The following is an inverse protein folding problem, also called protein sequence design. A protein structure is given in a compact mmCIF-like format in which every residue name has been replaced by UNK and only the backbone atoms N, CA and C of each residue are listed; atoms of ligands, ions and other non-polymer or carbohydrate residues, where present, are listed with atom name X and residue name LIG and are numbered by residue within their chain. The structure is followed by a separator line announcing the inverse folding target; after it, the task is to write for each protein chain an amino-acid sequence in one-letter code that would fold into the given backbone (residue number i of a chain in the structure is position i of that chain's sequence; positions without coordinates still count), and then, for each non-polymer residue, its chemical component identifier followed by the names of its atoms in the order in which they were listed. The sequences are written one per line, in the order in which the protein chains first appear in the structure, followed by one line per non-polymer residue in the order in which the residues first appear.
data_IF_092453150785
#
_entry.id   IF_092453150785
#
_cell.length_a   1.000
_cell.length_b   1.000
_cell.length_c   1.000
_cell.angle_alpha   90.00
_cell.angle_beta   90.00
_cell.angle_gamma   90.00
#
_symmetry.space_group_name_H-M   'P 1'
#
loop_
_entity.id
_entity.type
_entity.pdbx_description
1 polymer ?
#
# COMPACT_ATOMS: atom_id res chain seq x y z
N UNK A 1 19.36 -19.30 9.97
CA UNK A 1 19.79 -18.06 8.69
C UNK A 1 18.65 -17.92 7.99
N UNK A 2 18.75 -16.55 8.52
CA UNK A 2 17.55 -16.04 7.21
C UNK A 2 18.77 -14.93 6.11
N UNK A 3 18.67 -15.67 4.98
CA UNK A 3 19.31 -14.79 3.91
C UNK A 3 18.28 -13.22 3.91
N UNK A 4 18.91 -12.08 3.95
CA UNK A 4 18.25 -10.98 3.95
C UNK A 4 18.87 -10.68 2.88
N UNK A 5 18.13 -10.48 1.40
CA UNK A 5 19.04 -9.79 -0.30
C UNK A 5 18.28 -8.32 -0.08
N UNK A 6 19.25 -7.68 0.35
CA UNK A 6 19.70 -6.52 -0.03
C UNK A 6 19.43 -5.93 -1.19
N UNK A 7 18.39 -5.41 -1.83
CA UNK A 7 18.66 -5.01 -3.05
C UNK A 7 18.22 -3.30 -2.68
N UNK A 8 19.16 -2.47 -3.75
CA UNK A 8 19.06 -1.23 -3.39
C UNK A 8 18.60 -0.51 -4.89
N UNK A 9 16.93 -0.07 -4.58
CA UNK A 9 16.14 0.15 -5.63
C UNK A 9 16.40 1.91 -5.36
N UNK A 10 16.33 2.56 -6.77
CA UNK A 10 17.17 4.07 -6.93
C UNK A 10 15.18 4.54 -7.28
N UNK A 11 14.88 5.68 -6.81
CA UNK A 11 13.73 6.04 -6.67
C UNK A 11 13.70 7.58 -7.55
N UNK A 12 12.94 8.15 -8.32
CA UNK A 12 12.96 9.69 -8.79
C UNK A 12 12.45 10.83 -7.65
N UNK A 13 13.49 11.43 -6.77
CA UNK A 13 13.24 12.51 -5.45
C UNK A 13 12.63 13.73 -6.02
N UNK A 14 12.76 13.85 -7.11
CA UNK A 14 12.08 15.33 -6.89
C UNK A 14 10.46 15.10 -7.16
N UNK A 15 9.71 14.36 -7.56
CA UNK A 15 8.05 13.93 -7.60
C UNK A 15 7.48 14.03 -5.80
N UNK A 16 8.87 14.14 -5.18
CA UNK A 16 8.11 13.69 -4.04
C UNK A 16 8.19 14.99 -2.94
N UNK A 17 7.64 15.86 -3.26
CA UNK A 17 7.88 17.51 -2.46
C UNK A 17 6.67 17.92 -2.04
N UNK A 18 5.48 17.36 -2.84
CA UNK A 18 3.89 17.67 -2.69
C UNK A 18 3.14 16.76 -1.58
N UNK A 19 3.67 15.73 -1.41
CA UNK A 19 2.90 14.57 -0.77
C UNK A 19 2.77 14.61 0.43
N UNK A 20 3.20 15.36 1.32
CA UNK A 20 3.29 15.84 3.17
C UNK A 20 2.09 16.42 3.11
N UNK A 21 1.93 17.31 2.92
CA UNK A 21 0.58 18.71 3.13
C UNK A 21 -0.55 17.99 2.95
N UNK A 22 -1.34 17.07 1.91
CA UNK A 22 -1.89 16.36 1.27
C UNK A 22 -2.20 14.79 2.33
N UNK A 23 -1.53 14.38 2.68
CA UNK A 23 -1.98 13.55 3.58
C UNK A 23 -2.26 13.74 4.91
N UNK A 24 -2.74 14.83 5.64
CA UNK A 24 -2.85 15.02 6.76
C UNK A 24 -4.22 15.85 6.03
N UNK A 25 -4.78 15.92 4.86
CA UNK A 25 -6.18 16.31 4.66
C UNK A 25 -7.10 14.68 4.38
N UNK A 26 -6.33 13.34 3.97
CA UNK A 26 -7.28 12.32 4.11
C UNK A 26 -7.91 11.42 5.60
N UNK A 27 -9.16 11.84 6.31
CA UNK A 27 -9.44 11.20 7.31
C UNK A 27 -9.56 10.17 7.25
N UNK A 28 -8.64 9.56 7.91
CA UNK A 28 -8.95 7.75 8.50
C UNK A 28 -8.57 8.09 10.14
N UNK A 29 -9.28 6.72 10.26
CA UNK A 29 -9.62 6.37 11.95
C UNK A 29 -8.34 5.85 12.51
N UNK A 30 -8.72 5.76 13.53
CA UNK A 30 -7.41 5.16 14.85
C UNK A 30 -7.12 3.71 13.82
N UNK A 31 -8.20 2.46 13.62
CA UNK A 31 -8.04 1.46 13.22
C UNK A 31 -7.64 1.45 11.83
N UNK A 32 -8.14 2.45 11.08
CA UNK A 32 -7.62 2.69 9.40
C UNK A 32 -5.81 2.63 9.28
N UNK A 33 -5.32 3.96 10.51
CA UNK A 33 -4.24 4.04 10.62
C UNK A 33 -2.91 3.13 11.10
N UNK A 34 -3.77 1.79 11.51
CA UNK A 34 -3.04 1.03 12.52
C UNK A 34 -2.85 -0.06 11.31
N UNK A 35 -4.07 -0.55 10.51
CA UNK A 35 -3.79 -1.07 9.07
C UNK A 35 -3.10 -1.13 8.16
N UNK A 36 -2.67 0.23 7.47
CA UNK A 36 -1.69 1.18 7.00
C UNK A 36 -0.36 0.47 7.43
N UNK A 37 -0.42 1.30 8.95
CA UNK A 37 0.97 0.39 9.86
C UNK A 37 1.54 -0.80 9.30
N UNK A 38 0.71 -1.38 9.32
CA UNK A 38 0.97 -3.44 9.79
C UNK A 38 1.15 -3.15 8.31
N UNK A 39 0.51 -3.55 7.09
CA UNK A 39 0.63 -3.53 5.92
C UNK A 39 1.84 -2.54 5.53
N UNK A 40 2.25 -1.34 5.70
CA UNK A 40 3.55 -0.76 5.33
C UNK A 40 5.11 -1.15 6.05
N UNK A 41 4.40 -1.88 7.31
CA UNK A 41 5.78 -2.78 7.56
C UNK A 41 5.94 -3.86 6.95
N UNK A 42 4.65 -4.89 6.95
CA UNK A 42 5.02 -5.87 6.27
C UNK A 42 6.17 -6.01 4.46
N UNK A 43 5.51 -4.48 3.86
CA UNK A 43 5.90 -4.61 2.92
C UNK A 43 7.41 -4.03 2.74
N UNK A 44 7.60 -3.05 3.61
CA UNK A 44 9.17 -2.91 3.83
C UNK A 44 9.89 -4.06 4.46
N UNK A 45 9.57 -5.17 5.40
CA UNK A 45 10.42 -6.01 5.04
C UNK A 45 10.04 -7.13 3.49
N UNK A 46 9.50 -7.15 2.97
CA UNK A 46 9.53 -7.46 1.61
C UNK A 46 10.13 -6.62 0.74
N UNK A 47 10.18 -5.40 0.75
CA UNK A 47 10.60 -4.83 -0.45
C UNK A 47 11.69 -3.25 0.33
N UNK A 48 12.65 -3.04 0.05
CA UNK A 48 13.37 -2.05 0.86
C UNK A 48 13.39 -0.21 0.32
N UNK A 49 12.22 -0.39 0.66
CA UNK A 49 11.56 1.35 0.29
C UNK A 49 12.08 2.19 0.85
N UNK A 50 12.37 3.27 0.35
CA UNK A 50 12.42 4.48 1.39
C UNK A 50 11.19 5.05 2.24
N UNK A 51 10.68 5.49 3.42
CA UNK A 51 9.34 5.94 3.96
C UNK A 51 8.93 6.96 2.98
N UNK A 52 9.50 7.78 2.30
CA UNK A 52 8.90 8.98 1.61
C UNK A 52 8.36 8.06 0.43
N UNK A 53 8.84 7.73 -0.41
CA UNK A 53 8.08 6.53 -1.21
C UNK A 53 6.33 5.85 -0.88
N UNK A 54 6.76 4.93 0.23
CA UNK A 54 5.82 4.44 0.73
C UNK A 54 5.00 5.33 1.68
N UNK A 55 5.10 6.14 1.85
CA UNK A 55 3.75 7.54 2.33
C UNK A 55 3.55 8.04 0.80
N UNK A 56 4.16 8.35 -0.28
CA UNK A 56 4.17 8.53 -1.69
C UNK A 56 2.43 7.44 -2.23
N UNK A 57 2.93 6.18 -2.35
CA UNK A 57 2.27 5.18 -2.46
C UNK A 57 0.68 5.20 -1.45
N UNK A 58 1.00 5.70 -0.20
CA UNK A 58 -0.70 5.12 0.71
C UNK A 58 -1.10 6.32 -0.07
N UNK A 59 -0.43 7.47 0.30
CA UNK A 59 -1.42 8.62 -0.10
C UNK A 59 -2.24 8.51 -1.47
N UNK A 60 -1.05 8.51 -2.29
CA UNK A 60 -1.99 8.00 -4.11
C UNK A 60 -2.76 6.95 -4.39
N UNK A 61 -2.62 6.05 -3.17
CA UNK A 61 -3.82 4.80 -3.63
C UNK A 61 -5.17 5.52 -2.53
N UNK A 62 -4.70 5.98 -1.45
CA UNK A 62 -6.22 6.36 -0.82
C UNK A 62 -7.16 7.47 -1.64
N UNK A 63 -6.22 8.51 -2.54
CA UNK A 63 -6.78 9.55 -3.27
C UNK A 63 -7.50 8.74 -4.39
N UNK A 64 -6.43 8.44 -4.96
CA UNK A 64 -6.96 7.50 -6.07
C UNK A 64 -8.61 6.58 -5.68
N UNK A 65 -8.26 5.74 -5.37
CA UNK A 65 -9.62 5.53 -4.38
C UNK A 65 -10.77 5.81 -4.19
N UNK A 66 -10.77 7.09 -3.73
CA UNK A 66 -11.57 7.74 -3.07
C UNK A 66 -12.22 8.39 -4.58
N UNK A 67 -11.62 8.87 -5.19
CA UNK A 67 -12.05 9.64 -6.37
C UNK A 67 -12.79 8.54 -7.67
N UNK A 68 -11.99 7.03 -7.79
CA UNK A 68 -12.93 6.31 -8.91
C UNK A 68 -14.07 5.91 -8.07
N UNK A 69 -13.94 5.91 -6.79
CA UNK A 69 -15.51 5.09 -6.31
C UNK A 69 -16.37 6.15 -5.95
N UNK A 70 -15.81 7.56 -5.50
CA UNK A 70 -16.64 8.82 -5.28
C UNK A 70 -16.77 8.56 -3.33
N UNK A 71 -16.30 7.98 -3.02
CA UNK A 71 -16.34 7.80 -1.39
C UNK A 71 -15.19 7.95 -0.63
N UNK A 72 -15.57 8.21 0.81
CA UNK A 72 -14.22 8.76 1.85
C UNK A 72 -13.98 7.42 2.23
N UNK A 73 -12.75 7.08 2.74
CA UNK A 73 -11.72 5.84 3.02
C UNK A 73 -12.55 5.28 4.78
N UNK A 74 -13.29 6.59 5.66
CA UNK A 74 -14.10 5.95 6.76
C UNK A 74 -15.38 5.62 6.26
N UNK A 75 -15.86 5.49 5.19
CA UNK A 75 -16.82 4.54 4.96
C UNK A 75 -16.62 3.08 4.66
N UNK A 76 -15.80 2.92 4.46
CA UNK A 76 -15.55 1.44 4.19
C UNK A 76 -15.27 0.55 5.95
N UNK A 77 -15.08 1.61 7.18
CA UNK A 77 -15.52 0.60 7.70
C UNK A 77 -16.90 -0.21 8.03
N UNK A 78 -17.54 0.52 7.73
CA UNK A 78 -19.63 0.39 7.66
C UNK A 78 -20.26 -0.33 5.92
N UNK A 79 -19.13 -0.59 5.16
CA UNK A 79 -19.38 -1.67 4.06
C UNK A 79 -19.72 -2.64 4.80
N UNK A 80 -20.78 -3.55 4.00
CA UNK A 80 -20.35 -5.41 4.12
C UNK A 80 -19.33 -6.09 3.52
N UNK A 81 -18.85 -6.80 4.62
CA UNK A 81 -17.36 -7.62 4.66
C UNK A 81 -17.16 -7.83 2.91
N UNK A 82 -17.61 -8.77 2.16
CA UNK A 82 -17.65 -8.60 0.77
C UNK A 82 -17.08 -7.37 -0.03
N UNK A 83 -18.16 -6.28 0.11
CA UNK A 83 -17.45 -4.98 -0.26
C UNK A 83 -16.16 -4.11 -0.02
N UNK A 84 -16.29 -4.36 1.51
CA UNK A 84 -14.56 -3.79 1.90
C UNK A 84 -13.62 -5.28 1.99
N UNK A 85 -13.72 -6.36 1.53
CA UNK A 85 -12.88 -6.84 0.63
C UNK A 85 -12.55 -6.69 -0.69
N UNK A 86 -13.38 -6.28 -1.50
CA UNK A 86 -13.36 -5.44 -2.95
C UNK A 86 -12.45 -4.25 -2.46
N UNK A 87 -12.47 -3.42 -1.91
CA UNK A 87 -12.44 -2.03 -1.64
C UNK A 87 -11.03 -2.24 -1.67
N UNK A 88 -10.55 -3.03 -0.16
CA UNK A 88 -8.96 -3.46 -0.32
C UNK A 88 -8.02 -4.21 -1.31
N UNK A 89 -9.15 -5.06 -2.08
CA UNK A 89 -8.37 -5.53 -3.03
C UNK A 89 -8.01 -4.45 -4.09
N UNK A 90 -8.61 -3.06 -4.31
CA UNK A 90 -8.55 -2.37 -5.42
C UNK A 90 -7.25 -1.30 -4.74
N UNK A 91 -7.40 -1.31 -3.99
CA UNK A 91 -6.49 -0.28 -3.48
C UNK A 91 -5.48 -0.84 -3.17
N UNK A 92 -5.20 -2.27 -2.75
CA UNK A 92 -3.76 -2.94 -3.03
C UNK A 92 -2.91 -2.99 -5.09
N UNK A 93 -4.13 -3.19 -5.59
CA UNK A 93 -4.07 -3.04 -6.90
C UNK A 93 -3.44 -1.69 -7.55
N UNK A 94 -4.20 -0.30 -7.06
CA UNK A 94 -4.01 1.21 -7.02
C UNK A 94 -2.15 1.32 -6.57
N UNK A 95 -1.97 0.73 -5.30
CA UNK A 95 -0.92 1.00 -4.54
C UNK A 95 0.17 -0.01 -5.42
N UNK A 96 0.18 -1.11 -5.98
CA UNK A 96 1.46 -1.73 -6.87
C UNK A 96 1.69 -1.37 -7.60
N UNK A 97 0.46 -0.91 -8.92
CA UNK A 97 0.72 -0.17 -10.30
C UNK A 97 1.54 1.18 -9.71
N UNK A 98 1.07 1.72 -8.85
CA UNK A 98 2.04 3.39 -8.74
C UNK A 98 3.19 2.82 -8.06
N UNK A 99 3.67 1.89 -7.42
CA UNK A 99 4.95 1.42 -6.96
C UNK A 99 5.97 1.02 -7.99
N UNK A 100 5.15 0.09 -9.29
CA UNK A 100 5.69 -0.42 -11.02
C UNK A 100 5.94 1.13 -11.09
N UNK A 101 5.35 1.93 -11.65
CA UNK A 101 5.39 3.07 -12.56
C UNK A 101 6.69 3.94 -11.49
N UNK A 102 6.70 4.06 -10.05
CA UNK A 102 7.90 4.63 -9.87
C UNK A 102 9.24 4.05 -10.15
N UNK A 103 9.76 2.41 -10.95
CA UNK A 103 10.84 1.76 -10.91
C UNK A 103 11.00 2.39 -12.51
N UNK A 104 12.82 2.61 -12.04
CA UNK A 104 14.08 2.95 -12.81
C UNK A 104 14.14 2.22 -13.99
N UNK A 105 14.38 2.33 -14.94
CA UNK A 105 14.59 0.41 -15.45
C UNK A 105 16.35 0.21 -15.38
N UNK A 106 16.83 -1.20 -15.40
CA UNK A 106 15.93 -2.42 -15.89
C UNK A 106 14.74 -2.26 -15.19
N UNK A 107 13.29 -2.55 -15.50
CA UNK A 107 12.34 -2.79 -14.71
C UNK A 107 11.80 -4.17 -14.42
N UNK A 108 11.69 -5.07 -14.69
CA UNK A 108 11.07 -6.40 -15.21
C UNK A 108 11.07 -7.44 -14.13
N UNK A 109 12.70 -7.48 -13.47
CA UNK A 109 12.72 -7.93 -11.64
C UNK A 109 12.39 -7.47 -11.06
N UNK A 110 11.93 -5.83 -10.53
CA UNK A 110 12.23 -5.25 -10.55
C UNK A 110 10.26 -5.42 -10.05
N UNK A 111 9.52 -5.10 -10.76
CA UNK A 111 7.81 -5.45 -11.21
C UNK A 111 7.57 -6.49 -10.49
N UNK A 112 8.38 -7.93 -10.99
CA UNK A 112 8.31 -9.68 -10.20
C UNK A 112 8.21 -9.37 -8.89
N UNK A 113 9.26 -8.85 -8.34
CA UNK A 113 9.13 -8.50 -6.96
C UNK A 113 8.09 -8.09 -6.25
N UNK A 114 7.63 -6.33 -7.09
CA UNK A 114 6.97 -5.95 -6.68
C UNK A 114 5.28 -6.49 -6.43
N UNK A 115 5.04 -7.55 -7.63
CA UNK A 115 3.80 -8.43 -7.68
C UNK A 115 3.71 -9.25 -6.48
N UNK A 116 4.96 -9.91 -6.35
CA UNK A 116 4.77 -11.39 -5.25
C UNK A 116 5.21 -10.62 -3.84
N UNK A 117 5.42 -9.55 -3.15
CA UNK A 117 5.41 -8.86 -1.93
C UNK A 117 3.85 -8.24 -1.91
N UNK A 118 3.27 -7.86 -3.04
CA UNK A 118 1.69 -7.25 -2.92
C UNK A 118 0.88 -8.32 -2.30
N UNK A 119 1.25 -9.15 -3.07
CA UNK A 119 0.43 -10.78 -3.12
C UNK A 119 0.77 -11.36 -1.51
N UNK A 120 2.02 -11.65 -1.03
CA UNK A 120 2.01 -12.10 0.21
C UNK A 120 1.48 -11.11 1.39
N UNK A 121 1.12 -9.95 1.39
CA UNK A 121 1.09 -8.78 2.15
C UNK A 121 -0.94 -8.93 1.82
N UNK A 122 -1.23 -8.88 0.94
CA UNK A 122 -2.57 -9.33 0.53
C UNK A 122 -2.85 -10.61 1.55
N UNK A 123 -2.29 -11.52 1.34
CA UNK A 123 -2.19 -13.07 1.76
C UNK A 123 -2.68 -12.68 3.48
N UNK A 124 -1.72 -12.04 3.43
CA UNK A 124 -1.61 -11.74 5.42
C UNK A 124 -2.50 -11.01 6.22
N UNK A 125 -2.85 -10.05 5.12
CA UNK A 125 -4.08 -8.99 5.47
C UNK A 125 -5.27 -9.95 5.67
N UNK A 126 -5.79 -10.89 4.84
CA UNK A 126 -6.67 -11.47 4.44
C UNK A 126 -6.80 -12.87 6.01
N UNK A 127 -5.31 -13.15 6.38
CA UNK A 127 -5.41 -14.30 7.51
C UNK A 127 -5.74 -13.56 8.34
N UNK A 128 -5.33 -12.66 9.12
CA UNK A 128 -5.74 -11.58 10.15
C UNK A 128 -7.21 -11.23 10.32
N UNK A 129 -8.04 -10.95 9.10
CA UNK A 129 -9.33 -10.32 9.17
C UNK A 129 -9.58 -11.67 9.82
N UNK A 130 -9.74 -13.21 9.15
CA UNK A 130 -10.42 -14.55 9.25
C UNK A 130 -9.97 -14.85 10.59
N UNK A 131 -9.07 -14.62 11.41
CA UNK A 131 -8.62 -14.68 12.79
C UNK A 131 -9.51 -13.96 13.68
N UNK A 132 -9.71 -12.64 13.31
CA UNK A 132 -10.51 -11.90 14.04
C UNK A 132 -11.77 -12.03 13.99
N UNK A 133 -12.47 -12.79 13.18
CA UNK A 133 -13.83 -13.42 12.60
C UNK A 133 -14.12 -14.79 13.56
N UNK A 134 -13.35 -14.99 14.64
CA UNK A 134 -13.41 -16.42 15.52
C UNK A 134 -13.67 -15.77 16.71
#
# INVERSE_FOLDING_TARGET
MRIVILYSINFNKEILKSTEQDYKKVKITAEQSKTIQEISKLLLELIPLSELILKDCILHTLKEWQIKNNKLINEIVDMPIGRKLNAIKEMFNIGKKKLKSALTEPKKKSEIIIDIAFEKVFKSYMKNINEHQK
#
